data_IF_001379352176
#
_entry.id   IF_001379352176
#
_cell.length_a   1.000
_cell.length_b   1.000
_cell.length_c   1.000
_cell.angle_alpha   90.00
_cell.angle_beta   90.00
_cell.angle_gamma   90.00
#
_symmetry.space_group_name_H-M   'P 1'
#
loop_
_entity.id
_entity.type
_entity.pdbx_description
1 polymer ?
#
# COMPACT_ATOMS: atom_id res chain seq x y z
N UNK A 1 6.64 5.94 3.13
CA UNK A 1 7.25 7.67 2.96
C UNK A 1 6.20 8.75 3.95
N UNK A 2 5.97 9.35 4.38
CA UNK A 2 5.47 10.74 4.59
C UNK A 2 5.77 11.44 3.37
N UNK A 3 4.90 11.72 2.88
CA UNK A 3 4.96 13.00 1.37
C UNK A 3 3.93 14.32 1.99
N UNK A 4 3.56 13.99 3.12
CA UNK A 4 3.52 15.00 3.45
C UNK A 4 3.30 15.70 5.18
N UNK A 5 4.35 17.06 4.75
CA UNK A 5 4.59 17.77 5.99
C UNK A 5 3.47 18.72 6.54
N UNK A 6 3.10 18.71 7.81
CA UNK A 6 1.87 19.15 8.04
C UNK A 6 2.89 20.85 8.90
N UNK A 7 3.20 21.83 8.40
CA UNK A 7 2.91 23.30 8.79
C UNK A 7 1.66 23.68 9.15
N UNK A 8 1.42 23.46 10.67
CA UNK A 8 0.88 24.32 11.56
C UNK A 8 0.56 25.97 11.39
N UNK A 9 1.49 26.48 10.50
CA UNK A 9 0.79 27.63 10.03
C UNK A 9 0.33 27.98 8.89
N UNK A 10 0.48 26.85 8.09
CA UNK A 10 -0.51 26.42 6.98
C UNK A 10 -1.84 26.39 7.47
N UNK A 11 -2.63 26.86 7.80
CA UNK A 11 -4.21 26.02 7.90
C UNK A 11 -4.12 26.45 6.25
N UNK A 12 -4.71 25.20 5.80
CA UNK A 12 -5.79 24.79 4.72
C UNK A 12 -5.02 23.76 4.09
N UNK A 13 -4.35 22.32 4.43
CA UNK A 13 -4.76 21.81 3.37
C UNK A 13 -5.82 21.20 3.92
N UNK A 14 -6.51 21.31 2.35
CA UNK A 14 -8.27 20.62 2.26
C UNK A 14 -7.76 19.61 1.55
N UNK A 15 -8.57 18.62 1.98
CA UNK A 15 -8.64 17.32 1.35
C UNK A 15 -10.15 16.81 1.43
N UNK A 16 -10.46 15.69 0.92
CA UNK A 16 -11.91 14.92 0.67
C UNK A 16 -11.78 14.15 2.01
N UNK A 17 -10.57 13.23 1.80
CA UNK A 17 -10.89 12.14 2.68
C UNK A 17 -8.92 11.79 3.13
N UNK A 18 -8.70 11.98 3.96
CA UNK A 18 -7.10 11.42 4.76
C UNK A 18 -7.60 10.53 5.09
N UNK A 19 -7.02 9.30 4.56
CA UNK A 19 -6.14 7.76 5.09
C UNK A 19 -5.25 7.89 5.53
N UNK A 20 -5.03 7.15 6.70
CA UNK A 20 -4.13 6.94 7.63
C UNK A 20 -3.11 5.54 7.57
N UNK A 21 -2.06 5.46 7.23
CA UNK A 21 -1.43 4.16 7.19
C UNK A 21 -1.57 3.74 5.61
N UNK A 22 -0.30 3.86 5.37
CA UNK A 22 0.36 3.25 4.03
C UNK A 22 0.79 1.76 3.73
N UNK A 23 -0.08 0.78 4.55
CA UNK A 23 -0.08 -0.05 4.07
C UNK A 23 -0.81 -0.33 2.87
N UNK A 24 -0.88 -1.89 2.35
CA UNK A 24 -1.38 -2.78 1.24
C UNK A 24 -3.23 -1.77 1.01
N UNK A 25 -4.11 -1.72 2.66
CA UNK A 25 -4.74 -1.36 2.91
C UNK A 25 -5.29 0.05 2.33
N UNK A 26 -4.38 1.02 2.91
CA UNK A 26 -4.34 2.35 3.04
C UNK A 26 -3.99 2.43 1.17
N UNK A 27 -3.28 1.89 0.55
CA UNK A 27 -2.30 2.26 -0.61
C UNK A 27 -3.51 2.07 -1.56
N UNK A 28 -4.57 0.77 -1.26
CA UNK A 28 -5.27 0.29 -2.60
C UNK A 28 -6.53 1.53 -2.55
N UNK A 29 -7.17 1.93 -0.91
CA UNK A 29 -7.75 2.89 -0.86
C UNK A 29 -7.57 4.37 -1.92
N UNK A 30 -6.44 4.61 -1.27
CA UNK A 30 -5.84 5.92 -1.89
C UNK A 30 -6.26 5.51 -3.07
N UNK A 31 -5.35 4.76 -3.59
CA UNK A 31 -5.09 4.32 -5.13
C UNK A 31 -6.49 4.50 -5.73
N UNK A 32 -7.52 3.82 -5.20
CA UNK A 32 -9.09 3.51 -6.03
C UNK A 32 -9.79 5.13 -5.97
N UNK A 33 -9.76 5.45 -4.66
CA UNK A 33 -10.59 7.29 -4.58
C UNK A 33 -9.72 7.97 -5.35
N UNK A 34 -8.45 8.22 -5.48
CA UNK A 34 -8.06 9.28 -6.53
C UNK A 34 -8.26 8.82 -8.06
N UNK A 35 -8.33 7.26 -8.52
CA UNK A 35 -9.15 7.19 -9.68
C UNK A 35 -10.27 7.66 -9.86
N UNK A 36 -11.35 7.91 -9.32
CA UNK A 36 -12.03 8.24 -9.11
C UNK A 36 -12.49 10.18 -9.14
N UNK A 37 -11.41 10.78 -9.15
CA UNK A 37 -10.88 12.26 -8.81
C UNK A 37 -11.42 12.52 -7.46
N UNK A 38 -11.16 11.90 -6.69
CA UNK A 38 -11.08 12.37 -5.06
C UNK A 38 -9.76 13.02 -4.86
N UNK A 39 -9.95 14.00 -3.51
CA UNK A 39 -8.50 14.63 -3.35
C UNK A 39 -8.31 13.68 -1.90
N UNK A 40 -7.25 13.16 -1.64
CA UNK A 40 -7.12 12.23 -0.75
C UNK A 40 -5.50 12.86 -0.21
N UNK A 41 -5.38 12.86 1.04
CA UNK A 41 -4.07 12.59 1.63
C UNK A 41 -3.45 11.82 2.36
N UNK A 42 -2.44 10.90 2.17
CA UNK A 42 -2.15 9.71 2.55
C UNK A 42 -1.25 10.20 3.99
N UNK A 43 -1.03 9.43 4.79
CA UNK A 43 -0.18 9.74 6.04
C UNK A 43 0.70 8.24 6.58
N UNK A 44 1.65 8.38 6.39
CA UNK A 44 2.09 7.09 7.20
C UNK A 44 3.09 7.19 8.49
N UNK A 45 3.26 7.10 9.21
CA UNK A 45 4.27 7.10 10.77
C UNK A 45 5.43 6.94 10.32
N UNK A 46 5.55 5.40 9.51
CA UNK A 46 7.00 5.18 9.13
C UNK A 46 7.76 5.92 7.82
N UNK A 47 9.09 5.42 7.76
CA UNK A 47 9.57 6.57 6.50
C UNK A 47 9.85 5.47 5.41
N UNK A 48 8.55 4.73 5.35
CA UNK A 48 8.55 3.60 4.46
C UNK A 48 6.99 3.17 4.14
N UNK A 49 6.69 2.83 3.00
CA UNK A 49 5.33 2.08 2.42
C UNK A 49 5.28 0.61 2.85
N UNK A 50 4.25 0.48 2.79
CA UNK A 50 4.02 -0.96 2.49
C UNK A 50 3.45 -2.17 3.36
N UNK A 51 3.83 -1.19 5.02
CA UNK A 51 3.08 -1.90 6.17
C UNK A 51 3.74 -3.28 6.83
N UNK A 52 3.05 -4.30 6.76
CA UNK A 52 3.16 -6.03 7.01
C UNK A 52 4.25 -6.22 5.42
N UNK A 53 3.89 -5.54 4.61
CA UNK A 53 4.96 -6.25 3.54
C UNK A 53 5.84 -5.62 3.34
N UNK A 54 6.87 -6.01 3.22
CA UNK A 54 8.68 -5.81 3.04
C UNK A 54 9.43 -6.96 2.24
N UNK A 55 10.26 -6.07 1.48
CA UNK A 55 11.75 -6.92 1.45
C UNK A 55 13.00 -6.29 1.74
N UNK A 56 14.18 -7.23 1.57
CA UNK A 56 15.35 -6.91 1.66
C UNK A 56 16.27 -8.02 0.67
N UNK A 57 17.14 -7.32 0.48
CA UNK A 57 18.18 -7.84 -0.56
C UNK A 57 19.22 -8.72 0.36
N UNK A 58 19.83 -10.01 -0.18
CA UNK A 58 21.00 -10.44 0.15
C UNK A 58 21.38 -10.71 -0.96
N UNK A 59 23.28 -10.75 -1.03
CA UNK A 59 23.78 -11.28 -2.07
C UNK A 59 23.22 -10.87 -3.43
N UNK A 60 22.98 -9.67 -3.36
CA UNK A 60 21.72 -9.14 -4.57
C UNK A 60 20.77 -9.49 -5.43
N UNK A 61 20.27 -10.69 -4.23
CA UNK A 61 18.15 -11.41 -4.91
C UNK A 61 17.72 -10.30 -3.76
N UNK A 62 16.55 -10.58 -4.51
CA UNK A 62 15.45 -10.07 -3.56
C UNK A 62 14.68 -10.94 -2.86
N UNK A 63 14.40 -10.85 -1.13
CA UNK A 63 13.43 -11.55 -0.70
C UNK A 63 12.36 -10.82 0.06
N UNK A 64 11.62 -11.66 0.58
CA UNK A 64 10.07 -11.16 0.96
C UNK A 64 10.43 -11.01 2.47
N UNK A 65 10.51 -10.07 3.07
CA UNK A 65 10.55 -10.40 4.68
C UNK A 65 9.97 -10.24 6.25
N UNK A 66 8.38 -10.17 4.69
CA UNK A 66 6.74 -9.87 5.91
C UNK A 66 6.20 -10.79 5.14
N UNK A 67 4.60 -10.42 4.41
CA UNK A 67 3.89 -11.10 4.06
C UNK A 67 4.51 -11.61 2.89
N UNK A 68 4.06 -12.93 2.21
CA UNK A 68 4.21 -13.63 1.41
C UNK A 68 3.13 -14.57 1.04
N UNK A 69 2.52 -14.85 1.49
CA UNK A 69 1.47 -16.00 1.84
C UNK A 69 0.03 -15.66 1.50
N UNK A 70 -0.40 -15.77 0.17
CA UNK A 70 -2.35 -15.43 0.16
C UNK A 70 -2.92 -16.99 0.02
N UNK A 71 -3.70 -16.68 0.73
CA UNK A 71 -5.14 -17.89 0.81
C UNK A 71 -5.47 -18.19 -0.43
N UNK A 72 -6.47 -18.99 -1.20
CA UNK A 72 -6.89 -19.28 -1.91
C UNK A 72 -8.55 -18.70 -1.98
N UNK A 73 -8.39 -18.10 -1.24
CA UNK A 73 -10.05 -17.47 -0.61
C UNK A 73 -10.10 -16.34 -0.49
N UNK A 74 -8.96 -15.63 -0.63
CA UNK A 74 -8.35 -13.97 -0.23
C UNK A 74 -8.90 -13.51 -1.68
N UNK A 75 -10.93 -13.29 -2.10
CA UNK A 75 -11.08 -12.91 -3.07
C UNK A 75 -10.37 -11.61 -3.66
N UNK A 76 -10.81 -10.63 -2.84
CA UNK A 76 -10.56 -9.55 -3.08
C UNK A 76 -8.66 -9.07 -3.23
N UNK A 77 -8.01 -10.04 -2.60
CA UNK A 77 -6.63 -10.09 -3.19
C UNK A 77 -5.99 -10.43 -4.09
N UNK A 78 -6.91 -11.57 -4.62
CA UNK A 78 -6.95 -12.42 -5.97
C UNK A 78 -7.44 -11.10 -7.02
N UNK A 79 -8.67 -10.43 -6.86
CA UNK A 79 -8.83 -9.67 -7.84
C UNK A 79 -7.95 -8.24 -8.17
N UNK A 80 -7.24 -7.30 -6.62
CA UNK A 80 -6.58 -6.88 -6.96
C UNK A 80 -5.04 -6.90 -7.98
N UNK A 81 -4.64 -8.67 -7.35
CA UNK A 81 -3.38 -9.29 -8.28
C UNK A 81 -3.89 -8.57 -9.87
N UNK A 82 -4.68 -9.47 -10.56
CA UNK A 82 -5.27 -9.59 -11.66
C UNK A 82 -5.42 -7.48 -12.08
N UNK A 83 -5.80 -6.89 -11.25
CA UNK A 83 -6.06 -5.80 -12.02
C UNK A 83 -4.42 -5.25 -12.19
N UNK A 84 -3.39 -5.12 -11.04
CA UNK A 84 -2.11 -5.12 -11.24
C UNK A 84 -1.03 -6.15 -11.85
N UNK A 85 -1.54 -7.11 -13.19
CA UNK A 85 -1.15 -8.40 -13.59
C UNK A 85 -0.24 -8.58 -12.64
N UNK A 86 -0.43 -9.44 -11.84
CA UNK A 86 0.34 -9.92 -11.18
C UNK A 86 0.05 -11.72 -10.95
N UNK A 87 0.61 -12.71 -11.60
CA UNK A 87 -0.03 -14.04 -11.42
C UNK A 87 1.14 -14.36 -9.68
N UNK A 88 -0.21 -15.22 -9.55
CA UNK A 88 0.74 -16.13 -7.86
C UNK A 88 1.36 -17.60 -8.86
N UNK A 89 1.93 -18.14 -7.52
CA UNK A 89 2.75 -19.39 -7.99
C UNK A 89 2.27 -20.42 -7.01
N UNK A 90 1.28 -21.48 -7.50
CA UNK A 90 1.05 -22.53 -5.99
C UNK A 90 1.95 -23.10 -5.71
N UNK A 91 2.11 -22.89 -4.26
CA UNK A 91 2.89 -23.56 -2.97
C UNK A 91 2.64 -24.68 -2.86
N UNK A 92 3.58 -26.09 -3.36
CA UNK A 92 3.58 -27.52 -3.47
C UNK A 92 3.85 -28.03 -1.70
N UNK A 93 3.64 -28.62 -1.03
CA UNK A 93 3.99 -29.29 0.32
C UNK A 93 4.38 -30.38 0.57
#
# INVERSE_FOLDING_TARGET
>A
VSTLQFDPNQLGYNADVIVIGAGVSGLVATWRLVREGVDVILLEAKDRVGGRISSGTFNGETYDLGARWIRSTATQTHQLAHELGIQFVPQYH
#
